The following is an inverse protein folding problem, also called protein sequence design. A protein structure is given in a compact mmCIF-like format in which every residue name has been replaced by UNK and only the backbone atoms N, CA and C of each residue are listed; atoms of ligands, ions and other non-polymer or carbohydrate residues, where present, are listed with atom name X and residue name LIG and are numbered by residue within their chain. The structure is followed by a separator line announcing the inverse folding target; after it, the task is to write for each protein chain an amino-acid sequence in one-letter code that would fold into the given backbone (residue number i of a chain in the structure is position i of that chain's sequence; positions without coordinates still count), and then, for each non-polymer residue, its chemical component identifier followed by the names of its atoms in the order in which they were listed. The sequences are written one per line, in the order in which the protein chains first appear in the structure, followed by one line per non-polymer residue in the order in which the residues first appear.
data_IF_305342764214
#
_entry.id   IF_305342764214
#
_cell.length_a   1.000
_cell.length_b   1.000
_cell.length_c   1.000
_cell.angle_alpha   90.00
_cell.angle_beta   90.00
_cell.angle_gamma   90.00
#
_symmetry.space_group_name_H-M   'P 1'
#
loop_
_entity.id
_entity.type
_entity.pdbx_description
1 polymer ?
#
# COMPACT_ATOMS: atom_id res chain seq x y z
N UNK A 1 -17.93 -16.74 -10.68
CA UNK A 1 -16.18 -15.84 -10.58
C UNK A 1 -14.81 -16.55 -9.85
N UNK A 2 -15.29 -16.68 -8.30
CA UNK A 2 -13.97 -17.43 -7.82
C UNK A 2 -13.55 -18.80 -8.65
N UNK A 3 -14.42 -19.59 -8.79
CA UNK A 3 -14.20 -21.27 -9.64
C UNK A 3 -13.12 -20.22 -10.89
N UNK A 4 -13.81 -19.87 -11.57
CA UNK A 4 -12.64 -19.06 -12.62
C UNK A 4 -11.65 -18.62 -12.63
N UNK A 5 -11.54 -17.89 -11.27
CA UNK A 5 -10.32 -17.07 -11.32
C UNK A 5 -9.35 -18.80 -10.32
N UNK A 6 -9.67 -18.90 -9.74
CA UNK A 6 -8.63 -20.32 -9.66
C UNK A 6 -8.40 -21.17 -10.72
N UNK A 7 -9.42 -21.85 -11.49
CA UNK A 7 -8.94 -21.85 -13.16
C UNK A 7 -7.75 -21.61 -13.85
N UNK A 8 -7.81 -19.85 -13.59
CA UNK A 8 -6.58 -19.30 -14.56
C UNK A 8 -5.48 -19.03 -13.28
N UNK A 9 -5.38 -19.69 -12.05
CA UNK A 9 -4.35 -19.96 -11.42
C UNK A 9 -3.85 -18.87 -10.36
N UNK A 10 -5.26 -17.79 -10.28
CA UNK A 10 -5.30 -16.70 -9.09
C UNK A 10 -5.58 -17.35 -7.53
N UNK A 11 -4.45 -16.69 -6.62
CA UNK A 11 -4.65 -16.85 -5.62
C UNK A 11 -6.00 -16.02 -4.83
N UNK A 12 -6.58 -16.70 -4.14
CA UNK A 12 -7.80 -15.45 -3.30
C UNK A 12 -7.27 -15.96 -1.57
N UNK A 13 -6.78 -14.86 -1.82
CA UNK A 13 -7.09 -14.08 -0.01
C UNK A 13 -8.24 -14.62 0.57
N UNK A 14 -8.09 -15.31 1.74
CA UNK A 14 -8.94 -15.21 2.69
C UNK A 14 -10.09 -14.26 2.93
N UNK A 15 -11.43 -13.48 3.05
CA UNK A 15 -12.34 -12.56 2.81
C UNK A 15 -11.77 -12.07 1.95
N UNK A 16 -11.00 -12.05 0.73
CA UNK A 16 -11.33 -11.17 -0.34
C UNK A 16 -11.43 -12.43 -1.75
N UNK A 17 -13.00 -12.26 -1.80
CA UNK A 17 -13.73 -13.22 -2.59
C UNK A 17 -14.80 -12.53 -2.94
N UNK A 18 -15.01 -11.11 -2.70
CA UNK A 18 -16.07 -10.39 -4.03
C UNK A 18 -15.55 -10.17 -4.83
N UNK A 19 -16.77 -9.95 -5.92
CA UNK A 19 -16.69 -9.23 -7.37
C UNK A 19 -15.03 -8.86 -7.96
N UNK A 20 -15.68 -7.31 -7.16
CA UNK A 20 -14.43 -6.23 -7.04
C UNK A 20 -12.80 -6.69 -6.90
N UNK A 21 -12.64 -7.76 -5.77
CA UNK A 21 -11.57 -8.16 -5.34
C UNK A 21 -10.87 -9.21 -6.08
N UNK A 22 -11.61 -10.01 -6.80
CA UNK A 22 -11.27 -10.85 -8.03
C UNK A 22 -11.25 -9.81 -9.66
N UNK A 23 -11.72 -9.05 -9.61
CA UNK A 23 -11.74 -7.96 -10.55
C UNK A 23 -10.36 -7.52 -10.72
N UNK A 24 -9.76 -7.16 -9.52
CA UNK A 24 -8.85 -6.16 -9.06
C UNK A 24 -7.41 -6.98 -9.30
N UNK A 25 -7.86 -8.51 -8.88
CA UNK A 25 -6.62 -9.68 -9.09
C UNK A 25 -6.22 -10.02 -10.67
N UNK A 26 -7.10 -10.20 -11.32
CA UNK A 26 -7.29 -10.14 -12.63
C UNK A 26 -6.49 -9.10 -13.09
N UNK A 27 -6.75 -8.17 -12.80
CA UNK A 27 -5.82 -6.65 -13.49
C UNK A 27 -4.33 -6.75 -13.00
N UNK A 28 -4.12 -6.70 -11.79
CA UNK A 28 -2.65 -7.14 -11.17
C UNK A 28 -1.82 -8.00 -11.92
N UNK A 29 -2.58 -9.22 -12.10
CA UNK A 29 -1.94 -10.62 -12.49
C UNK A 29 -1.73 -10.87 -14.32
N UNK A 30 -2.32 -10.11 -14.85
CA UNK A 30 -2.23 -9.89 -16.08
C UNK A 30 -2.34 -8.80 -17.32
N UNK A 31 -2.81 -7.42 -16.28
CA UNK A 31 -2.76 -6.42 -17.37
C UNK A 31 -1.77 -5.45 -16.65
N UNK A 32 -1.38 -4.82 -15.54
CA UNK A 32 -0.62 -4.11 -14.82
C UNK A 32 0.51 -3.92 -15.30
N UNK A 33 1.43 -5.31 -15.19
CA UNK A 33 3.16 -4.95 -15.90
C UNK A 33 3.06 -4.80 -17.64
N UNK A 34 1.67 -5.14 -18.30
CA UNK A 34 1.79 -4.68 -19.70
C UNK A 34 1.05 -3.21 -19.68
N UNK A 35 1.43 -2.51 -18.78
CA UNK A 35 0.98 -1.27 -18.90
C UNK A 35 2.35 -0.40 -19.11
N UNK A 36 3.16 -0.43 -20.19
CA UNK A 36 4.36 0.61 -20.88
C UNK A 36 4.08 1.82 -20.83
N UNK A 37 3.32 2.05 -21.22
CA UNK A 37 3.17 3.77 -22.22
C UNK A 37 1.82 4.27 -20.87
N UNK A 38 2.18 5.56 -20.90
CA UNK A 38 1.27 6.40 -19.54
C UNK A 38 -0.04 6.35 -19.54
N UNK A 39 -0.96 5.40 -18.93
CA UNK A 39 -1.95 4.91 -18.90
C UNK A 39 -2.77 4.97 -17.91
N UNK A 40 -4.02 5.83 -17.46
CA UNK A 40 -4.67 5.74 -16.60
C UNK A 40 -5.87 5.11 -16.39
N UNK A 41 -6.11 3.66 -15.68
CA UNK A 41 -7.06 3.38 -15.18
C UNK A 41 -7.80 3.85 -14.28
N UNK A 42 -9.25 3.20 -14.53
CA UNK A 42 -10.50 4.05 -14.16
C UNK A 42 -11.61 3.41 -13.73
N UNK A 43 -12.42 3.86 -13.00
CA UNK A 43 -13.68 3.28 -12.27
C UNK A 43 -13.53 1.72 -11.77
N UNK A 44 -12.43 1.99 -10.28
CA UNK A 44 -12.24 0.59 -9.50
C UNK A 44 -14.00 0.06 -8.67
N UNK A 45 -13.86 -1.13 -8.50
CA UNK A 45 -14.79 -1.60 -8.00
C UNK A 45 -14.77 -0.85 -6.04
N UNK A 46 -16.01 -0.72 -5.91
CA UNK A 46 -16.29 -0.58 -4.42
C UNK A 46 -15.41 -0.72 -3.22
N UNK A 47 -15.31 -2.43 -3.65
CA UNK A 47 -14.43 -3.42 -2.39
C UNK A 47 -13.11 -3.14 -2.55
N UNK A 48 -12.48 -2.64 -3.33
CA UNK A 48 -10.77 -2.10 -3.37
C UNK A 48 -10.97 -0.43 -3.30
N UNK A 49 -11.83 -0.19 -2.56
CA UNK A 49 -11.66 1.04 -2.30
C UNK A 49 -12.72 2.09 -1.81
N UNK A 50 -12.38 2.01 -0.36
CA UNK A 50 -12.94 2.17 0.93
C UNK A 50 -13.08 3.55 1.27
N UNK A 51 -12.03 4.47 0.91
CA UNK A 51 -12.05 5.94 0.58
C UNK A 51 -13.33 6.71 -0.13
N UNK A 52 -13.39 6.00 -1.02
CA UNK A 52 -13.86 6.89 -2.49
C UNK A 52 -15.11 6.71 -2.50
N UNK A 53 -15.71 7.94 -3.53
CA UNK A 53 -17.14 7.63 -3.61
C UNK A 53 -17.52 7.27 -4.68
N UNK A 54 -19.00 6.49 -4.22
CA UNK A 54 -19.26 5.82 -5.72
C UNK A 54 -19.94 6.27 -6.84
N UNK A 55 -19.58 5.96 -7.89
CA UNK A 55 -20.24 6.74 -9.17
C UNK A 55 -21.64 6.50 -9.12
N UNK A 56 -22.01 7.93 -9.57
CA UNK A 56 -23.98 8.11 -9.43
C UNK A 56 -24.53 7.28 -10.15
N UNK A 57 -23.67 7.00 -11.14
CA UNK A 57 -24.91 6.37 -12.98
C UNK A 57 -24.44 4.64 -12.57
N UNK A 58 -23.08 4.20 -11.58
CA UNK A 58 -22.72 3.04 -11.24
C UNK A 58 -22.34 2.34 -9.74
N UNK A 59 -23.17 2.57 -8.93
CA UNK A 59 -23.05 2.64 -7.49
C UNK A 59 -22.28 1.42 -7.30
N UNK A 60 -21.94 0.34 -7.99
CA UNK A 60 -20.40 -0.78 -7.78
C UNK A 60 -19.56 -0.33 -8.16
N UNK A 61 -18.80 0.90 -8.77
CA UNK A 61 -17.84 1.70 -8.88
C UNK A 61 -17.54 2.35 -8.82
N UNK A 62 -16.35 3.37 -8.66
CA UNK A 62 -15.56 4.53 -7.83
C UNK A 62 -15.77 5.62 -8.56
N UNK A 63 -15.51 6.64 -8.48
CA UNK A 63 -14.68 7.76 -8.86
C UNK A 63 -13.53 7.93 -8.67
N UNK A 64 -12.98 6.92 -9.04
CA UNK A 64 -11.16 6.64 -8.91
C UNK A 64 -10.66 6.46 -9.92
N UNK A 65 -9.01 7.13 -10.17
CA UNK A 65 -8.05 6.67 -11.08
C UNK A 65 -6.63 6.04 -10.55
N UNK A 66 -6.48 5.62 -11.47
CA UNK A 66 -4.69 5.24 -11.07
C UNK A 66 -4.02 5.65 -12.26
N UNK A 67 -2.44 6.35 -12.49
CA UNK A 67 -1.85 5.95 -13.45
C UNK A 67 -0.98 5.63 -13.09
N UNK A 68 -0.98 4.17 -14.23
CA UNK A 68 0.58 3.76 -14.53
C UNK A 68 1.43 4.01 -15.54
N UNK A 69 2.58 3.50 -15.98
CA UNK A 69 4.22 3.76 -16.44
C UNK A 69 5.03 2.74 -16.19
N UNK A 70 5.35 2.27 -17.50
CA UNK A 70 5.84 1.47 -17.16
C UNK A 70 5.58 -0.06 -16.32
N UNK A 71 4.47 -0.35 -16.37
CA UNK A 71 4.27 -1.42 -15.13
C UNK A 71 4.20 -1.31 -13.88
N UNK A 72 4.81 -0.08 -14.02
CA UNK A 72 4.14 0.23 -12.05
C UNK A 72 3.30 1.75 -11.92
N UNK A 73 2.28 1.69 -10.66
CA UNK A 73 1.76 2.43 -10.33
C UNK A 73 2.58 3.60 -9.94
N UNK A 74 2.48 5.29 -11.05
CA UNK A 74 2.74 6.88 -10.18
C UNK A 74 1.73 7.41 -9.16
N UNK A 75 0.36 7.42 -9.80
CA UNK A 75 -0.32 8.39 -8.57
C UNK A 75 -1.91 7.77 -8.80
N UNK A 76 -2.07 7.86 -7.52
CA UNK A 76 -3.68 7.42 -7.22
C UNK A 76 -4.91 8.64 -7.29
N UNK A 77 -5.69 9.11 -7.46
CA UNK A 77 -6.91 9.98 -7.03
C UNK A 77 -8.03 9.63 -7.46
N UNK A 78 -8.83 10.51 -6.30
CA UNK A 78 -10.49 9.78 -6.50
C UNK A 78 -11.06 11.28 -5.72
N UNK A 79 -12.35 10.99 -6.10
CA UNK A 79 -13.43 11.93 -5.26
C UNK A 79 -13.62 11.46 -3.97
N UNK A 80 -13.53 12.15 -2.82
CA UNK A 80 -13.40 11.77 -1.27
C UNK A 80 -14.76 10.99 -0.98
N UNK A 81 -14.51 10.12 -0.13
CA UNK A 81 -16.16 10.02 0.45
C UNK A 81 -16.19 10.57 1.61
N UNK A 82 -17.40 11.66 1.26
CA UNK A 82 -18.07 12.40 2.17
C UNK A 82 -18.98 12.36 2.77
N UNK A 83 -19.85 11.06 2.78
CA UNK A 83 -20.81 10.48 3.34
C UNK A 83 -20.00 9.44 4.88
N UNK A 84 -20.98 10.34 6.10
CA UNK A 84 -20.29 9.50 7.02
C UNK A 84 -20.90 8.63 7.00
N UNK A 85 -21.91 8.16 6.89
CA UNK A 85 -23.08 6.73 7.32
C UNK A 85 -22.50 5.65 5.63
N UNK A 86 -21.97 5.89 5.16
CA UNK A 86 -21.30 5.32 3.82
C UNK A 86 -19.88 4.68 3.70
N UNK A 87 -19.62 6.28 4.58
CA UNK A 87 -17.81 5.59 5.40
C UNK A 87 -17.63 4.27 6.12
N UNK A 88 -18.80 4.59 7.17
CA UNK A 88 -19.22 4.14 8.35
C UNK A 88 -18.94 2.47 7.99
N UNK A 89 -20.19 1.91 6.92
CA UNK A 89 -19.92 0.54 6.01
C UNK A 89 -19.02 0.34 5.87
N UNK A 90 -18.13 0.98 4.95
CA UNK A 90 -16.72 0.44 4.71
C UNK A 90 -15.60 0.22 5.59
N UNK A 91 -15.83 1.00 6.53
CA UNK A 91 -14.35 0.69 7.65
C UNK A 91 -15.42 -0.58 8.42
N UNK A 92 -16.41 -0.81 9.00
CA UNK A 92 -16.88 -2.25 9.14
C UNK A 92 -17.11 -3.09 8.23
N UNK A 93 -17.07 -3.21 6.95
CA UNK A 93 -16.44 -3.89 5.90
C UNK A 93 -14.88 -4.71 5.83
N UNK A 94 -14.43 -3.61 5.72
CA UNK A 94 -12.68 -3.49 6.15
C UNK A 94 -12.44 -4.22 7.61
N UNK A 95 -13.14 -3.54 8.63
CA UNK A 95 -13.00 -5.36 9.71
C UNK A 95 -13.59 -6.43 9.74
N UNK A 96 -13.84 -6.99 8.81
CA UNK A 96 -13.94 -8.10 8.95
C UNK A 96 -12.92 -8.44 7.95
N UNK A 97 -12.43 -7.85 6.64
CA UNK A 97 -11.78 -8.41 6.22
C UNK A 97 -10.14 -9.03 7.18
N UNK A 98 -9.95 -7.89 7.90
CA UNK A 98 -9.25 -7.74 8.94
C UNK A 98 -9.01 -9.14 9.81
N UNK A 99 -10.55 -9.43 10.47
CA UNK A 99 -10.54 -10.20 11.09
C UNK A 99 -10.57 -11.64 10.41
N UNK A 100 -10.58 -11.70 9.26
CA UNK A 100 -10.07 -12.45 8.04
C UNK A 100 -8.92 -12.82 8.09
N UNK A 101 -7.81 -11.95 8.61
CA UNK A 101 -6.92 -12.32 8.31
C UNK A 101 -5.70 -10.99 7.27
N UNK A 102 -6.54 -10.09 6.91
CA UNK A 102 -5.66 -8.86 6.08
C UNK A 102 -5.35 -8.22 6.91
N UNK A 103 -3.84 -8.32 7.22
CA UNK A 103 -3.36 -7.32 7.95
C UNK A 103 -3.45 -5.95 7.46
N UNK A 104 -3.48 -5.63 5.93
CA UNK A 104 -3.27 -4.12 5.40
C UNK A 104 -4.98 -3.50 4.96
N UNK A 105 -6.09 -4.34 5.79
CA UNK A 105 -7.39 -3.87 5.85
C UNK A 105 -7.74 -2.41 6.82
N UNK A 106 -7.81 -1.69 6.87
CA UNK A 106 -8.22 -0.30 7.71
C UNK A 106 -8.79 -0.96 8.86
N UNK A 107 -8.14 -0.37 10.28
CA UNK A 107 -9.10 -0.13 11.31
C UNK A 107 -10.34 1.22 11.15
N UNK A 108 -11.40 1.33 11.92
CA UNK A 108 -12.81 1.89 12.00
C UNK A 108 -11.62 2.86 12.36
N UNK A 109 -11.48 4.28 12.16
CA UNK A 109 -11.37 5.46 12.03
C UNK A 109 -12.39 6.61 13.06
N UNK A 110 -12.56 6.23 14.42
CA UNK A 110 -13.77 7.55 14.60
C UNK A 110 -13.85 8.45 14.68
N UNK A 111 -12.58 9.15 14.61
CA UNK A 111 -12.10 10.59 14.60
C UNK A 111 -12.26 11.01 12.85
N UNK A 112 -11.79 10.65 12.50
CA UNK A 112 -12.21 10.43 10.70
C UNK A 112 -13.73 10.56 10.80
N UNK A 113 -14.52 9.56 10.83
CA UNK A 113 -16.21 9.63 10.65
C UNK A 113 -16.81 10.80 11.75
N UNK A 114 -16.06 10.93 12.87
CA UNK A 114 -16.73 12.38 13.66
C UNK A 114 -16.09 13.44 12.73
N UNK A 115 -14.94 13.44 11.88
CA UNK A 115 -14.41 15.09 11.27
C UNK A 115 -15.38 15.23 10.01
N UNK A 116 -16.08 14.03 9.28
CA UNK A 116 -17.08 13.69 8.49
C UNK A 116 -18.51 14.37 8.53
N UNK A 117 -18.89 13.86 9.99
CA UNK A 117 -20.24 14.47 10.32
C UNK A 117 -20.17 15.82 10.37
N UNK A 118 -19.38 16.58 10.54
CA UNK A 118 -19.04 17.95 10.81
C UNK A 118 -19.00 18.43 9.21
N UNK A 119 -19.26 17.67 8.18
CA UNK A 119 -19.17 17.97 7.05
C UNK A 119 -17.85 18.25 6.23
N UNK A 120 -18.03 18.10 5.16
CA UNK A 120 -16.84 17.60 4.27
C UNK A 120 -17.33 18.39 2.68
N UNK A 121 -16.94 19.18 1.85
CA UNK A 121 -17.25 19.55 0.77
C UNK A 121 -17.02 18.84 -0.09
N UNK A 122 -17.52 18.77 -1.46
CA UNK A 122 -16.81 17.98 -3.05
C UNK A 122 -15.33 17.94 -2.78
N UNK A 123 -14.71 17.21 -2.85
CA UNK A 123 -13.04 17.20 -2.53
C UNK A 123 -12.64 15.97 -3.39
N UNK A 124 -11.46 16.82 -4.44
CA UNK A 124 -10.61 15.54 -4.76
C UNK A 124 -9.52 15.24 -4.11
N UNK A 125 -9.12 14.04 -4.24
CA UNK A 125 -7.80 13.84 -3.42
C UNK A 125 -6.53 13.19 -4.70
N UNK A 126 -5.41 13.30 -4.67
CA UNK A 126 -4.11 12.77 -4.94
C UNK A 126 -2.88 12.73 -4.38
N UNK A 127 -3.00 11.09 -4.58
CA UNK A 127 -1.60 10.34 -4.66
C UNK A 127 -0.90 10.81 -5.65
N UNK A 128 0.44 10.92 -5.89
CA UNK A 128 2.11 10.61 -6.47
C UNK A 128 2.91 10.05 -5.70
N UNK A 129 3.91 9.27 -6.34
CA UNK A 129 5.02 8.59 -5.55
C UNK A 129 5.98 9.37 -6.22
N UNK A 130 6.40 10.44 -5.50
CA UNK A 130 7.53 11.22 -6.06
C UNK A 130 9.07 10.64 -5.63
N UNK A 131 9.57 8.91 -5.04
CA UNK A 131 10.17 8.32 -5.57
C UNK A 131 9.89 7.72 -6.69
N UNK A 132 8.81 7.21 -7.28
CA UNK A 132 9.06 6.76 -8.39
C UNK A 132 8.84 7.78 -9.74
N UNK A 133 8.35 8.79 -9.46
CA UNK A 133 8.53 9.95 -10.49
C UNK A 133 10.02 10.56 -10.66
N UNK A 134 11.02 10.26 -9.37
CA UNK A 134 12.50 11.16 -9.65
C UNK A 134 12.77 9.52 -10.14
N UNK A 135 12.23 8.69 -9.91
CA UNK A 135 13.23 7.37 -10.69
C UNK A 135 13.12 7.75 -12.08
N UNK A 136 11.68 7.50 -12.70
CA UNK A 136 11.74 7.90 -13.72
C UNK A 136 12.30 9.09 -14.81
N UNK A 137 12.51 10.11 -13.89
CA UNK A 137 12.75 11.22 -14.92
C UNK A 137 14.41 10.96 -14.69
N UNK A 138 15.16 10.33 -13.65
CA UNK A 138 16.37 9.95 -13.73
C UNK A 138 16.72 8.70 -14.43
N UNK A 139 16.02 8.06 -14.96
CA UNK A 139 16.24 6.65 -15.66
C UNK A 139 17.10 5.66 -14.39
N UNK A 140 16.24 5.75 -13.70
CA UNK A 140 17.07 4.88 -12.10
C UNK A 140 15.58 3.82 -12.24
N UNK A 141 16.34 2.59 -11.77
CA UNK A 141 15.57 1.43 -11.82
C UNK A 141 15.50 0.93 -10.29
N UNK A 142 15.81 1.59 -9.75
CA UNK A 142 16.15 1.34 -7.65
C UNK A 142 15.74 2.22 -7.10
N UNK A 143 14.89 2.62 -6.32
CA UNK A 143 14.23 3.54 -5.46
C UNK A 143 15.63 4.06 -4.51
N UNK A 144 16.69 2.93 -4.03
CA UNK A 144 17.67 3.22 -3.69
C UNK A 144 18.81 4.28 -4.29
N UNK A 145 18.27 4.24 -5.52
CA UNK A 145 19.33 5.28 -6.31
C UNK A 145 18.61 6.91 -6.15
N UNK A 146 17.64 6.82 -5.69
CA UNK A 146 16.72 8.05 -5.85
C UNK A 146 16.68 8.67 -4.20
N UNK A 147 16.70 7.80 -3.22
CA UNK A 147 16.78 7.85 -1.73
C UNK A 147 18.16 8.46 -1.25
N UNK A 148 17.55 9.69 -0.64
CA UNK A 148 19.33 10.10 -0.23
C UNK A 148 19.53 9.67 1.00
N UNK A 149 18.68 8.80 2.10
CA UNK A 149 19.14 7.97 2.73
C UNK A 149 18.55 6.63 3.53
N UNK A 150 18.90 5.38 2.12
CA UNK A 150 18.18 4.39 2.01
C UNK A 150 18.30 3.40 3.42
N UNK A 151 17.29 3.14 3.92
CA UNK A 151 17.50 1.96 5.09
C UNK A 151 17.81 0.63 4.35
N UNK A 152 19.17 0.33 5.19
CA UNK A 152 20.09 -0.75 4.74
C UNK A 152 19.49 -1.91 5.91
N UNK A 153 19.80 -2.85 5.45
CA UNK A 153 19.96 -4.20 6.20
C UNK A 153 21.15 -4.18 7.14
N UNK A 154 21.21 -4.28 8.25
CA UNK A 154 22.73 -4.60 9.58
C UNK A 154 23.16 -5.63 8.56
N UNK A 155 24.20 -5.79 8.46
CA UNK A 155 25.55 -6.65 8.46
C UNK A 155 25.86 -7.41 9.64
N UNK A 156 25.14 -8.56 9.74
CA UNK A 156 25.87 -9.53 10.41
C UNK A 156 26.79 -9.88 10.74
N UNK A 157 27.92 -9.32 10.87
CA UNK A 157 29.24 -10.29 11.33
C UNK A 157 28.72 -11.10 12.41
N UNK A 158 28.46 -12.53 11.72
CA UNK A 158 28.55 -13.69 12.20
C UNK A 158 30.14 -13.83 12.15
N UNK A 159 31.07 -13.08 12.83
CA UNK A 159 32.44 -13.51 13.15
C UNK A 159 32.41 -13.59 14.56
N UNK A 160 32.02 -14.85 15.34
CA UNK A 160 32.20 -14.79 16.84
C UNK A 160 33.44 -14.15 17.40
N UNK A 161 33.29 -12.99 18.16
CA UNK A 161 34.11 -12.35 18.73
C UNK A 161 33.44 -12.54 19.98
N UNK A 162 34.34 -13.93 20.22
CA UNK A 162 34.33 -14.07 22.43
C UNK A 162 34.77 -13.12 22.36
N UNK A 163 33.91 -12.37 23.91
CA UNK A 163 33.72 -11.50 24.53
C UNK A 163 34.66 -11.91 25.56
N UNK A 164 36.05 -11.86 25.45
CA UNK A 164 37.06 -11.77 26.35
C UNK A 164 36.07 -10.85 28.01
N UNK A 165 35.51 -11.08 28.48
CA UNK A 165 35.26 -10.53 29.66
C UNK A 165 36.58 -10.63 30.55
N UNK A 166 37.55 -9.32 30.16
CA UNK A 166 38.15 -9.24 31.35
C UNK A 166 37.70 -8.32 32.50
N UNK A 167 37.16 -9.11 33.98
CA UNK A 167 36.46 -8.42 35.10
C UNK A 167 37.57 -7.19 36.17
N UNK A 168 37.76 -6.30 35.71
CA UNK A 168 38.62 -4.98 36.53
C UNK A 168 37.89 -4.42 36.99
N UNK A 169 37.74 -3.99 38.36
CA UNK A 169 37.06 -3.42 39.29
C UNK A 169 36.76 -1.72 38.88
N UNK A 170 35.74 -1.26 38.98
CA UNK A 170 35.22 0.02 38.73
C UNK A 170 34.83 0.28 37.22
N UNK A 171 33.40 0.89 37.48
CA UNK A 171 32.65 1.53 36.55
C UNK A 171 33.55 1.38 34.82
N UNK A 172 32.40 0.42 34.06
CA UNK A 172 32.92 0.10 32.62
C UNK A 172 31.63 0.69 32.03
N UNK A 173 31.73 1.58 31.41
CA UNK A 173 31.06 2.15 30.05
C UNK A 173 31.33 1.77 28.87
N UNK A 174 30.45 0.73 28.27
CA UNK A 174 30.51 -0.15 27.12
C UNK A 174 29.99 0.87 25.71
N UNK A 175 31.25 1.31 25.43
CA UNK A 175 30.95 2.13 23.82
C UNK A 175 30.74 0.75 22.69
N UNK A 176 29.83 0.12 22.32
CA UNK A 176 30.03 -0.76 21.48
C UNK A 176 30.52 -0.11 20.09
N UNK A 177 31.32 0.72 19.19
CA UNK A 177 31.42 1.00 18.36
C UNK A 177 31.99 0.38 17.18
N UNK A 178 31.02 -0.69 16.12
CA UNK A 178 31.32 -1.80 15.54
C UNK A 178 29.90 -2.15 14.57
N UNK A 179 28.97 -1.16 14.32
CA UNK A 179 27.99 -1.27 13.32
C UNK A 179 28.41 -0.73 11.41
N UNK A 180 29.24 -1.60 10.91
CA UNK A 180 29.43 -0.79 9.62
C UNK A 180 28.75 -1.49 8.78
N UNK A 181 28.08 -0.78 8.33
CA UNK A 181 26.35 -0.92 7.03
C UNK A 181 27.59 -1.04 5.67
N UNK A 182 27.54 -2.38 4.78
CA UNK A 182 27.82 -1.95 3.27
C UNK A 182 26.46 -1.59 1.81
N UNK A 183 26.59 -0.96 1.08
CA UNK A 183 25.62 -0.63 0.12
C UNK A 183 25.82 -1.84 -0.33
N UNK A 184 24.13 -2.59 -0.63
CA UNK A 184 24.11 -3.58 -1.73
C UNK A 184 23.37 -3.37 -2.86
#
# INVERSE_FOLDING_TARGET
VVAFAKEKGIEIENGKATWGDILNSFFEEFVEENLTQPTFIMDYPVEVSPLTKRKPDCPVLTERFELFIMGGEYGNAYSELNDPIDQMSRFEAQMKLREAGDDEANMIDHDFVTALEYGMPPTGGLGIGIDRLVMLLTDSYSIRDVLLFPTMKPINNTSTVEKKIEKTSGNTVIIDQNETYKMI
#
